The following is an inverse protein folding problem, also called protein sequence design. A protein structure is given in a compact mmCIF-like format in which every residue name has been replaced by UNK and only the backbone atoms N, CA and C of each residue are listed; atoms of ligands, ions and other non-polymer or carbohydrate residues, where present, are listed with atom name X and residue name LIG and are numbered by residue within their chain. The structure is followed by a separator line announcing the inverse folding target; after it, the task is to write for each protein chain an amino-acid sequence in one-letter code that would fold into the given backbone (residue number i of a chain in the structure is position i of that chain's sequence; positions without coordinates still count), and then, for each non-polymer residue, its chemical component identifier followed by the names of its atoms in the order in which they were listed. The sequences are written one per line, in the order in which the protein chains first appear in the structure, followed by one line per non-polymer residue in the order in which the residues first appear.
data_IF_459059992301
#
_entry.id   IF_459059992301
#
_cell.length_a   1.000
_cell.length_b   1.000
_cell.length_c   1.000
_cell.angle_alpha   90.00
_cell.angle_beta   90.00
_cell.angle_gamma   90.00
#
_symmetry.space_group_name_H-M   'P 1'
#
loop_
_entity.id
_entity.type
_entity.pdbx_description
1 polymer ?
#
# COMPACT_ATOMS: atom_id res chain seq x y z
N UNK A 1 -26.05 -0.90 -9.07
CA UNK A 1 -25.18 0.00 -10.35
C UNK A 1 -23.72 -1.34 -9.67
N UNK A 2 -22.61 -1.19 -10.65
CA UNK A 2 -21.66 -1.49 -10.05
C UNK A 2 -20.70 -1.54 -8.62
N UNK A 3 -20.74 0.14 -8.68
CA UNK A 3 -20.38 0.30 -7.06
C UNK A 3 -21.20 0.15 -5.61
N UNK A 4 -22.27 -0.20 -6.16
CA UNK A 4 -22.91 -0.41 -5.17
C UNK A 4 -22.84 -2.04 -4.60
N UNK A 5 -22.11 -2.93 -6.06
CA UNK A 5 -21.86 -4.34 -5.52
C UNK A 5 -20.35 -4.28 -4.57
N UNK A 6 -19.28 -3.33 -4.87
CA UNK A 6 -18.32 -3.27 -4.25
C UNK A 6 -18.14 -2.78 -3.22
N UNK A 7 -18.96 -2.09 -2.59
CA UNK A 7 -19.65 -1.63 -1.53
C UNK A 7 -19.91 -2.61 -0.52
N UNK A 8 -21.18 -3.05 -0.84
CA UNK A 8 -22.07 -4.06 -0.13
C UNK A 8 -21.00 -5.56 0.15
N UNK A 9 -20.28 -6.00 -0.91
CA UNK A 9 -19.19 -6.57 -0.43
C UNK A 9 -18.28 -6.64 0.07
N UNK A 10 -17.94 -5.43 0.74
CA UNK A 10 -16.86 -4.88 1.17
C UNK A 10 -15.58 -5.41 0.29
N UNK A 11 -15.31 -4.85 -0.80
CA UNK A 11 -13.92 -5.58 -1.91
C UNK A 11 -13.47 -3.97 -2.35
N UNK A 12 -14.25 -2.93 -1.65
CA UNK A 12 -13.42 -1.68 -1.72
C UNK A 12 -12.54 -1.56 -1.58
N UNK A 13 -11.23 -1.19 -1.50
CA UNK A 13 -10.21 -0.25 -1.05
C UNK A 13 -9.83 0.86 -0.53
N UNK A 14 -10.75 1.47 -1.16
CA UNK A 14 -11.19 3.07 -0.08
C UNK A 14 -9.89 3.88 -1.01
N UNK A 15 -9.32 3.82 -1.58
CA UNK A 15 -8.69 4.23 -2.97
C UNK A 15 -8.94 5.71 -3.27
N UNK A 16 -10.33 5.84 -3.21
CA UNK A 16 -10.43 7.55 -3.42
C UNK A 16 -11.04 8.07 -4.89
N UNK A 17 -10.26 7.35 -6.32
CA UNK A 17 -10.38 7.57 -7.27
C UNK A 17 -11.82 7.63 -7.70
N UNK A 18 -12.88 7.31 -7.66
CA UNK A 18 -13.87 7.39 -8.06
C UNK A 18 -14.54 8.77 -7.69
N UNK A 19 -14.13 9.26 -6.28
CA UNK A 19 -14.66 10.45 -6.37
C UNK A 19 -13.95 11.59 -6.95
N UNK A 20 -12.50 11.62 -7.32
CA UNK A 20 -12.10 12.32 -8.05
C UNK A 20 -12.25 12.54 -9.62
N UNK A 21 -12.86 11.48 -10.02
CA UNK A 21 -13.37 10.80 -11.72
C UNK A 21 -14.94 11.33 -11.98
N UNK A 22 -15.86 11.23 -10.51
CA UNK A 22 -17.39 11.21 -10.69
C UNK A 22 -17.46 12.14 -10.39
N UNK A 23 -16.99 12.94 -9.35
CA UNK A 23 -17.32 14.34 -8.99
C UNK A 23 -17.81 13.79 -7.74
N UNK A 24 -16.74 14.87 -6.42
CA UNK A 24 -17.76 15.09 -5.25
C UNK A 24 -19.44 14.98 -5.18
N UNK A 25 -19.92 15.44 -5.95
CA UNK A 25 -21.41 15.91 -6.01
C UNK A 25 -22.43 14.39 -6.34
N UNK A 26 -21.34 13.66 -6.65
CA UNK A 26 -21.80 12.08 -7.41
C UNK A 26 -21.51 11.09 -6.61
N UNK A 27 -20.51 11.22 -6.28
CA UNK A 27 -19.50 9.87 -5.25
C UNK A 27 -18.80 10.87 -4.11
N UNK A 28 -18.83 10.60 -3.28
CA UNK A 28 -18.14 11.28 -1.72
C UNK A 28 -17.47 10.03 -1.45
N UNK A 29 -15.99 10.23 -0.87
CA UNK A 29 -15.90 9.13 0.11
C UNK A 29 -15.62 9.42 1.46
N UNK A 30 -16.38 8.57 2.58
CA UNK A 30 -16.86 9.28 3.93
C UNK A 30 -16.27 7.54 4.67
N UNK A 31 -15.82 7.87 6.05
CA UNK A 31 -16.17 6.91 6.70
C UNK A 31 -17.31 6.12 7.25
N UNK A 32 -17.32 5.10 7.35
CA UNK A 32 -18.37 3.84 7.58
C UNK A 32 -18.45 3.93 9.15
N UNK A 33 -19.05 2.95 9.43
CA UNK A 33 -19.50 2.92 10.72
C UNK A 33 -18.42 1.56 11.44
N UNK A 34 -17.97 1.18 10.49
CA UNK A 34 -16.62 -0.14 10.70
C UNK A 34 -15.52 0.86 10.56
N UNK A 35 -14.99 1.76 10.15
CA UNK A 35 -13.95 2.67 10.43
C UNK A 35 -13.43 2.61 9.67
N UNK A 36 -13.80 2.46 8.15
CA UNK A 36 -13.17 2.66 6.53
C UNK A 36 -13.87 3.11 5.48
N UNK A 37 -13.10 3.92 5.16
CA UNK A 37 -13.11 4.53 3.90
C UNK A 37 -14.34 3.98 2.86
N UNK A 38 -15.75 4.81 2.29
CA UNK A 38 -15.92 3.99 1.23
C UNK A 38 -16.62 5.17 0.76
N UNK A 39 -16.69 4.93 -0.57
CA UNK A 39 -18.05 5.51 -1.26
C UNK A 39 -19.42 5.40 -1.18
N UNK A 40 -19.84 6.99 -0.93
CA UNK A 40 -21.17 7.46 -0.43
C UNK A 40 -21.63 7.96 -2.18
N UNK A 41 -22.62 7.42 -2.33
CA UNK A 41 -23.43 7.37 -3.99
C UNK A 41 -24.53 8.72 -3.74
N UNK A 42 -24.69 9.67 -4.00
CA UNK A 42 -25.43 10.49 -4.10
C UNK A 42 -26.26 10.69 -5.41
N UNK A 43 -25.68 10.17 -6.28
CA UNK A 43 -26.48 10.26 -7.71
C UNK A 43 -25.81 8.79 -8.61
N UNK A 44 -27.04 8.46 -9.65
CA UNK A 44 -26.67 7.46 -10.00
C UNK A 44 -25.77 7.46 -10.95
N UNK A 45 -24.77 6.75 -11.47
CA UNK A 45 -23.49 6.59 -12.63
C UNK A 45 -23.96 6.00 -13.72
N UNK A 46 -23.97 6.69 -14.76
CA UNK A 46 -24.75 6.73 -16.25
C UNK A 46 -24.01 5.29 -16.36
N UNK A 47 -24.21 4.67 -17.77
CA UNK A 47 -23.86 3.45 -18.40
C UNK A 47 -22.30 3.82 -18.67
N UNK A 48 -21.95 4.59 -19.54
CA UNK A 48 -20.38 5.31 -19.55
C UNK A 48 -19.56 5.44 -18.38
N UNK A 49 -20.21 6.04 -17.00
CA UNK A 49 -19.14 5.89 -15.76
C UNK A 49 -19.08 4.63 -15.38
N UNK A 50 -20.01 4.12 -15.52
CA UNK A 50 -20.22 2.69 -14.79
C UNK A 50 -18.98 1.62 -15.76
N UNK A 51 -18.83 1.56 -17.13
CA UNK A 51 -18.02 0.77 -17.64
C UNK A 51 -16.70 1.74 -17.41
N UNK A 52 -16.15 3.04 -17.14
CA UNK A 52 -15.32 3.54 -16.64
C UNK A 52 -14.85 3.17 -15.40
N UNK A 53 -15.70 3.03 -14.29
CA UNK A 53 -15.34 2.34 -13.23
C UNK A 53 -15.07 0.86 -12.85
N UNK A 54 -15.39 0.13 -14.07
CA UNK A 54 -15.11 -1.17 -14.57
C UNK A 54 -13.77 -1.71 -14.56
N UNK A 55 -12.93 -0.73 -15.43
CA UNK A 55 -11.91 -0.50 -16.04
C UNK A 55 -10.86 -0.14 -14.79
N UNK A 56 -10.75 0.62 -14.02
CA UNK A 56 -10.27 1.35 -12.69
C UNK A 56 -10.56 0.57 -11.61
N UNK A 57 -11.10 0.50 -11.02
CA UNK A 57 -11.66 0.02 -9.61
C UNK A 57 -11.08 -1.67 -9.47
N UNK A 58 -10.00 -0.90 -7.98
CA UNK A 58 -9.20 -2.41 -7.86
C UNK A 58 -10.34 -3.37 -6.92
N UNK A 59 -11.40 -3.14 -6.37
CA UNK A 59 -12.25 -3.79 -5.98
C UNK A 59 -12.78 -4.84 -6.88
N UNK A 60 -12.77 -4.57 -8.37
CA UNK A 60 -13.36 -5.20 -9.66
C UNK A 60 -12.22 -6.06 -10.28
N UNK A 61 -11.06 -5.20 -10.65
CA UNK A 61 -9.75 -5.70 -11.63
C UNK A 61 -8.93 -5.29 -11.15
N UNK A 62 -7.37 -5.94 -11.47
CA UNK A 62 -6.01 -5.49 -11.08
C UNK A 62 -5.29 -6.45 -12.48
N UNK A 63 -4.86 -5.33 -13.41
CA UNK A 63 -4.41 -5.84 -14.41
C UNK A 63 -3.88 -5.44 -14.96
N UNK A 64 -2.52 -6.13 -15.26
CA UNK A 64 -0.97 -5.52 -15.93
C UNK A 64 -0.69 -5.92 -17.15
N UNK A 65 -0.38 -4.75 -17.66
CA UNK A 65 0.10 -5.19 -18.95
C UNK A 65 0.87 -6.26 -19.13
N UNK A 66 1.74 -6.87 -20.12
CA UNK A 66 2.39 -7.60 -20.24
C UNK A 66 3.53 -6.89 -20.93
N UNK A 67 5.00 -7.13 -19.93
CA UNK A 67 5.63 -5.81 -19.99
C UNK A 67 7.35 -7.41 -19.92
N UNK A 68 7.78 -7.22 -21.23
CA UNK A 68 9.50 -8.04 -20.99
C UNK A 68 10.25 -7.65 -20.61
N UNK A 69 10.10 -8.66 -18.89
CA UNK A 69 10.88 -8.24 -17.91
C UNK A 69 12.03 -9.39 -18.24
N UNK A 70 12.95 -9.27 -17.36
CA UNK A 70 14.00 -10.37 -17.58
C UNK A 70 14.10 -11.22 -16.42
N UNK A 71 13.46 -10.57 -15.23
CA UNK A 71 13.44 -11.53 -14.12
C UNK A 71 11.85 -12.02 -13.77
N UNK A 72 11.42 -13.29 -13.58
CA UNK A 72 10.37 -13.53 -13.36
C UNK A 72 10.08 -14.63 -12.16
N UNK A 73 9.13 -14.10 -10.83
CA UNK A 73 9.09 -15.15 -9.94
C UNK A 73 7.60 -15.53 -9.55
N UNK A 74 7.07 -16.78 -9.54
CA UNK A 74 5.91 -16.81 -9.59
C UNK A 74 5.06 -16.41 -8.25
N UNK A 75 5.71 -15.82 -7.19
CA UNK A 75 5.15 -15.44 -6.13
C UNK A 75 5.28 -13.65 -6.48
N UNK A 76 6.56 -13.27 -6.43
CA UNK A 76 6.96 -11.93 -6.59
C UNK A 76 6.81 -11.42 -7.80
N UNK A 77 6.41 -11.88 -8.84
CA UNK A 77 6.23 -11.67 -10.38
C UNK A 77 7.28 -10.88 -11.09
N UNK A 78 7.05 -10.89 -12.11
CA UNK A 78 7.79 -9.72 -12.63
C UNK A 78 8.72 -8.57 -12.53
N UNK A 79 10.05 -8.07 -12.86
CA UNK A 79 11.47 -7.46 -12.52
C UNK A 79 11.71 -7.39 -13.16
N UNK A 80 12.63 -6.15 -13.25
CA UNK A 80 13.64 -5.71 -13.69
C UNK A 80 15.01 -5.91 -12.99
N UNK A 81 15.06 -5.53 -11.62
CA UNK A 81 16.13 -6.01 -10.77
C UNK A 81 14.74 -5.83 -8.87
N UNK A 82 16.08 -6.64 -8.19
CA UNK A 82 15.66 -6.74 -7.15
C UNK A 82 16.87 -7.10 -6.08
N UNK A 83 16.71 -6.02 -5.08
CA UNK A 83 17.98 -5.71 -4.08
C UNK A 83 17.68 -5.53 -2.73
N UNK A 84 18.50 -5.47 -1.71
CA UNK A 84 18.79 -4.68 -0.70
C UNK A 84 19.21 -3.49 -0.36
N UNK A 85 18.73 -2.27 -0.59
CA UNK A 85 19.21 -1.37 0.00
C UNK A 85 18.88 -0.52 0.93
N UNK A 86 18.98 0.77 1.07
CA UNK A 86 18.73 1.66 1.84
C UNK A 86 19.10 3.32 1.57
N UNK A 87 18.22 4.07 1.94
CA UNK A 87 18.97 5.59 1.62
C UNK A 87 20.42 6.11 2.50
N UNK A 88 21.04 6.54 1.79
CA UNK A 88 23.04 6.67 1.62
C UNK A 88 22.73 8.28 2.48
N UNK A 89 21.76 8.94 3.11
CA UNK A 89 21.95 9.63 3.87
C UNK A 89 21.13 8.99 5.02
N UNK A 90 21.84 9.24 6.33
CA UNK A 90 22.07 8.75 7.63
C UNK A 90 20.73 9.48 8.47
N UNK A 91 20.11 10.54 8.52
CA UNK A 91 19.85 11.30 8.90
C UNK A 91 17.98 10.57 8.29
N UNK A 92 17.80 10.74 7.18
CA UNK A 92 16.80 10.06 6.49
C UNK A 92 16.64 8.56 7.15
N UNK A 93 17.58 8.07 6.95
CA UNK A 93 17.58 6.46 7.51
C UNK A 93 16.75 6.35 8.61
N UNK A 94 17.35 7.21 9.93
CA UNK A 94 17.00 6.93 11.15
C UNK A 94 15.24 7.66 11.85
N UNK A 95 14.78 8.62 10.77
CA UNK A 95 13.59 8.76 10.67
C UNK A 95 12.55 8.69 10.27
N UNK A 96 12.70 8.06 9.14
CA UNK A 96 11.32 7.10 8.46
C UNK A 96 11.85 5.62 8.45
N UNK A 97 10.65 4.83 7.67
CA UNK A 97 10.48 3.43 8.24
C UNK A 97 11.37 2.87 7.29
N UNK A 98 11.63 1.62 7.53
CA UNK A 98 12.43 0.72 7.14
C UNK A 98 13.91 1.12 6.44
N UNK A 99 14.33 0.95 5.37
CA UNK A 99 15.96 1.42 5.00
C UNK A 99 14.99 2.82 4.35
N UNK A 100 14.48 3.41 3.99
CA UNK A 100 14.27 4.69 3.64
C UNK A 100 14.49 4.87 1.80
N UNK A 101 14.50 3.97 1.46
CA UNK A 101 14.68 4.04 -0.03
C UNK A 101 13.22 4.80 -0.80
N UNK A 102 12.24 4.24 -0.29
CA UNK A 102 11.53 5.30 -0.91
C UNK A 102 11.43 7.39 -0.73
N UNK A 103 11.73 7.89 0.52
CA UNK A 103 11.87 8.87 0.45
C UNK A 103 13.25 8.86 -0.30
N UNK A 104 14.36 8.80 -0.04
CA UNK A 104 15.31 9.17 -0.73
C UNK A 104 15.36 9.27 -2.52
N UNK A 105 14.92 7.73 -3.01
CA UNK A 105 13.86 8.27 -4.57
C UNK A 105 13.03 9.42 -4.57
N UNK A 106 12.06 9.79 -3.65
CA UNK A 106 11.04 10.76 -3.53
C UNK A 106 11.78 12.03 -3.85
N UNK A 107 13.18 12.02 -2.78
CA UNK A 107 14.31 13.27 -2.87
C UNK A 107 14.90 13.39 -3.97
N UNK A 108 15.04 12.40 -4.87
CA UNK A 108 15.73 12.16 -5.93
C UNK A 108 15.63 13.07 -7.13
N UNK A 109 13.99 12.76 -7.02
CA UNK A 109 12.88 13.02 -7.93
C UNK A 109 12.70 14.63 -8.35
N UNK A 110 12.48 15.00 -7.09
CA UNK A 110 12.34 16.45 -6.78
C UNK A 110 14.01 17.34 -6.81
N UNK A 111 15.02 17.13 -6.61
CA UNK A 111 16.38 18.09 -6.80
C UNK A 111 16.89 17.53 -7.65
N UNK A 112 16.16 16.81 -9.16
CA UNK A 112 16.90 16.22 -10.17
C UNK A 112 16.16 17.16 -11.19
N UNK A 113 14.48 17.44 -10.53
CA UNK A 113 13.37 18.33 -11.02
C UNK A 113 12.99 17.38 -12.38
N UNK A 114 13.13 16.32 -12.06
CA UNK A 114 12.63 14.74 -12.54
C UNK A 114 10.76 15.32 -12.71
N UNK A 115 10.70 15.84 -11.17
CA UNK A 115 9.08 15.93 -11.24
C UNK A 115 8.49 17.18 -10.57
N UNK A 116 7.62 17.92 -10.56
CA UNK A 116 7.43 19.03 -9.55
C UNK A 116 7.31 18.72 -8.49
N UNK A 117 5.96 17.92 -7.78
CA UNK A 117 5.17 17.85 -6.77
C UNK A 117 5.54 15.86 -6.45
N UNK A 118 5.12 15.57 -5.27
CA UNK A 118 4.75 14.47 -4.77
C UNK A 118 3.95 13.99 -4.26
N UNK A 119 2.80 13.30 -5.20
CA UNK A 119 1.59 13.13 -4.40
C UNK A 119 1.72 11.70 -3.58
N UNK A 120 1.23 11.73 -2.16
CA UNK A 120 1.45 10.53 -1.36
C UNK A 120 0.08 10.87 0.09
N UNK A 121 0.84 9.76 0.87
CA UNK A 121 -0.49 10.32 1.95
C UNK A 121 0.73 10.88 3.60
N UNK A 122 0.05 11.48 4.21
CA UNK A 122 0.59 12.02 5.83
C UNK A 122 -0.55 11.98 6.63
N UNK A 123 0.36 12.05 8.06
CA UNK A 123 -0.84 12.38 8.92
C UNK A 123 -1.76 13.82 8.51
N UNK A 124 -2.78 13.62 9.00
CA UNK A 124 -3.62 14.85 9.12
C UNK A 124 -3.56 15.60 10.33
N UNK A 125 -3.15 16.86 9.79
CA UNK A 125 -2.75 18.05 10.78
C UNK A 125 -3.71 18.45 12.06
N UNK A 126 -4.92 18.24 11.79
CA UNK A 126 -6.40 18.62 12.69
C UNK A 126 -6.48 17.69 13.21
N UNK A 127 -6.55 16.29 13.07
CA UNK A 127 -7.21 15.40 13.34
C UNK A 127 -6.10 13.76 13.41
N UNK A 128 -5.47 13.63 14.55
CA UNK A 128 -4.38 12.47 14.42
C UNK A 128 -4.32 11.16 14.40
N UNK A 129 -5.88 10.75 14.21
CA UNK A 129 -5.77 9.43 14.10
C UNK A 129 -6.01 9.60 12.37
N UNK A 130 -6.71 10.60 11.74
CA UNK A 130 -6.81 10.60 10.10
C UNK A 130 -5.39 10.59 9.75
N UNK A 131 -5.71 10.06 8.00
CA UNK A 131 -4.49 10.51 7.14
C UNK A 131 -4.76 11.57 6.20
N UNK A 132 -4.34 11.85 5.43
CA UNK A 132 -4.89 13.39 4.39
C UNK A 132 -3.59 13.12 3.25
N UNK A 133 -4.16 13.78 2.03
CA UNK A 133 -3.68 13.60 0.87
C UNK A 133 -2.24 14.54 0.98
N UNK A 134 -1.03 14.69 0.87
CA UNK A 134 -0.19 15.47 1.07
C UNK A 134 0.56 15.63 -0.12
N UNK A 135 1.08 16.98 -0.47
CA UNK A 135 1.96 17.56 -2.08
C UNK A 135 3.17 18.60 -1.56
N UNK A 136 3.98 17.05 -1.84
CA UNK A 136 5.25 17.95 -1.51
C UNK A 136 6.10 17.73 -2.28
N UNK A 137 7.18 19.43 -2.40
CA UNK A 137 7.59 20.09 -3.10
C UNK A 137 9.06 20.00 -2.53
N UNK A 138 9.52 19.63 -1.52
CA UNK A 138 10.96 19.93 -0.68
C UNK A 138 10.95 18.69 0.43
N UNK A 139 12.55 18.18 0.68
CA UNK A 139 12.75 17.45 1.50
C UNK A 139 12.53 17.56 2.33
N UNK A 140 12.11 18.76 3.09
CA UNK A 140 11.51 18.92 4.59
C UNK A 140 10.51 17.98 4.63
N UNK A 141 9.70 18.28 3.48
CA UNK A 141 7.91 18.07 3.33
C UNK A 141 7.81 16.68 3.13
N UNK A 142 8.67 15.63 2.46
CA UNK A 142 9.01 14.77 1.76
C UNK A 142 9.20 13.66 3.68
N UNK A 143 10.04 14.45 4.09
CA UNK A 143 10.90 13.96 5.62
C UNK A 143 9.51 13.55 6.93
N UNK A 144 8.76 14.74 6.67
CA UNK A 144 8.11 15.25 7.89
C UNK A 144 6.39 13.85 7.59
N UNK A 145 6.70 13.33 6.86
CA UNK A 145 4.98 12.50 5.90
C UNK A 145 5.90 11.22 5.97
N UNK A 146 7.41 10.74 6.21
CA UNK A 146 8.17 9.56 5.88
C UNK A 146 8.15 8.68 6.64
N UNK A 147 6.65 8.31 7.00
CA UNK A 147 6.26 7.24 8.25
C UNK A 147 5.16 6.24 7.91
N UNK A 148 4.93 5.16 8.27
CA UNK A 148 4.06 4.13 8.07
C UNK A 148 3.21 4.63 8.53
N UNK A 149 1.98 4.31 7.69
CA UNK A 149 0.51 4.78 8.21
C UNK A 149 -0.40 3.99 7.93
N UNK A 150 -1.05 3.01 9.32
CA UNK A 150 -1.94 2.22 9.30
C UNK A 150 -2.94 2.47 9.47
N UNK A 151 -3.52 2.81 9.15
CA UNK A 151 -5.03 3.77 8.93
C UNK A 151 -5.78 3.94 7.64
N UNK A 152 -6.82 3.67 7.66
CA UNK A 152 -7.23 4.42 6.50
C UNK A 152 -7.33 5.69 5.68
N UNK A 153 -6.73 5.45 4.23
CA UNK A 153 -6.54 6.85 3.28
C UNK A 153 -7.31 6.69 2.08
N UNK A 154 -7.25 8.08 1.32
CA UNK A 154 -7.83 7.66 0.22
C UNK A 154 -7.31 9.02 -0.88
N UNK A 155 -5.99 8.52 -1.09
CA UNK A 155 -5.17 9.38 -1.97
C UNK A 155 -5.55 9.74 -3.16
N UNK A 156 -6.22 9.70 -3.87
CA UNK A 156 -6.93 9.62 -4.98
C UNK A 156 -7.76 10.13 -4.83
N UNK A 157 -8.22 11.05 -4.00
CA UNK A 157 -9.87 10.90 -4.04
C UNK A 157 -9.77 12.65 -4.57
N UNK A 158 -8.80 13.56 -4.89
CA UNK A 158 -8.64 14.60 -5.25
C UNK A 158 -7.12 14.64 -6.20
N UNK A 159 -7.32 13.49 -6.89
CA UNK A 159 -6.11 13.55 -7.75
C UNK A 159 -5.73 14.09 -8.86
N UNK A 160 -6.96 14.12 -9.04
CA UNK A 160 -7.11 15.04 -11.03
C UNK A 160 -7.23 16.42 -10.98
N UNK A 161 -7.77 17.02 -10.01
CA UNK A 161 -7.85 18.22 -9.45
C UNK A 161 -5.88 19.08 -8.85
N UNK A 162 -5.20 17.62 -8.30
CA UNK A 162 -3.82 17.83 -8.02
C UNK A 162 -3.16 17.70 -9.57
N UNK A 163 -3.25 17.17 -10.54
CA UNK A 163 -2.76 16.49 -11.55
C UNK A 163 -2.95 17.95 -12.64
N UNK A 164 -4.01 18.75 -12.20
CA UNK A 164 -4.09 19.86 -13.20
C UNK A 164 -3.08 21.23 -12.89
N UNK A 165 -2.52 21.13 -11.60
CA UNK A 165 -2.32 21.89 -11.11
C UNK A 165 -0.40 21.82 -11.66
N UNK A 166 -0.25 20.92 -12.14
CA UNK A 166 1.32 20.52 -12.45
C UNK A 166 1.30 19.48 -13.59
N UNK A 167 3.09 19.59 -14.46
CA UNK A 167 3.33 18.85 -15.72
C UNK A 167 3.62 17.61 -14.93
N UNK A 168 4.63 17.51 -14.28
CA UNK A 168 5.24 16.49 -14.13
C UNK A 168 4.90 15.71 -12.12
N UNK A 169 4.43 14.80 -11.98
CA UNK A 169 4.30 14.44 -10.63
C UNK A 169 4.59 12.68 -10.46
N UNK A 170 5.13 12.03 -9.46
CA UNK A 170 5.03 11.21 -9.35
C UNK A 170 3.84 10.87 -7.67
N UNK A 171 3.47 9.75 -8.02
CA UNK A 171 2.27 9.41 -7.14
C UNK A 171 3.00 7.96 -5.89
N UNK A 172 3.03 8.26 -4.87
CA UNK A 172 3.09 7.00 -3.61
C UNK A 172 1.94 6.55 -3.23
N UNK A 173 1.73 5.50 -3.03
CA UNK A 173 0.39 4.41 -2.33
C UNK A 173 0.26 3.34 -2.45
N UNK A 174 -0.36 2.97 -1.53
CA UNK A 174 -0.64 1.35 -1.18
C UNK A 174 -0.65 0.76 -3.04
N UNK A 175 -0.18 -0.74 -2.93
CA UNK A 175 -0.28 -1.04 -4.43
C UNK A 175 -1.71 -1.13 -5.23
N UNK A 176 -2.89 -0.92 -4.51
CA UNK A 176 -4.39 -0.90 -4.84
C UNK A 176 -4.40 0.58 -5.26
N UNK A 177 -3.88 1.25 -4.52
CA UNK A 177 -3.58 3.04 -5.23
C UNK A 177 -3.41 3.03 -6.59
N UNK A 178 -1.88 2.53 -6.48
CA UNK A 178 -1.17 2.62 -7.56
C UNK A 178 -1.92 1.86 -8.76
N UNK A 179 -2.91 0.49 -8.28
CA UNK A 179 -3.20 0.39 -9.37
C UNK A 179 -4.86 0.88 -9.92
N UNK A 180 -4.90 1.23 -8.77
CA UNK A 180 -6.56 2.03 -9.18
C UNK A 180 -5.94 3.44 -10.01
N UNK A 181 -5.05 4.08 -9.88
CA UNK A 181 -4.37 5.16 -10.76
C UNK A 181 -3.51 4.75 -12.25
N UNK A 182 -3.14 3.39 -12.36
CA UNK A 182 -1.99 3.05 -13.26
C UNK A 182 -3.46 2.58 -14.26
N UNK A 183 -4.40 2.08 -13.81
CA UNK A 183 -5.54 1.59 -14.96
C UNK A 183 -6.33 2.00 -15.17
N UNK A 184 -6.58 3.79 -14.41
CA UNK A 184 -7.04 4.63 -15.09
C UNK A 184 -6.17 5.62 -15.74
N UNK A 185 -4.90 5.38 -15.76
CA UNK A 185 -4.25 6.06 -16.93
C UNK A 185 -3.79 5.54 -18.01
N UNK A 186 -4.42 4.23 -18.48
CA UNK A 186 -4.90 3.98 -19.80
C UNK A 186 -5.97 4.03 -20.51
N UNK A 187 -6.93 4.97 -19.90
CA UNK A 187 -8.02 5.68 -20.07
C UNK A 187 -8.23 6.92 -20.26
N UNK A 188 -7.35 7.63 -19.82
CA UNK A 188 -7.15 9.02 -19.60
C UNK A 188 -5.23 9.69 -19.57
N UNK A 189 -5.50 10.04 -20.84
CA UNK A 189 -4.03 10.65 -21.21
C UNK A 189 -3.62 11.57 -20.24
N UNK A 190 -3.99 12.71 -19.78
CA UNK A 190 -3.57 13.35 -19.38
C UNK A 190 -3.16 12.68 -18.11
N UNK A 191 -3.95 11.86 -16.84
CA UNK A 191 -3.02 11.28 -16.19
C UNK A 191 -2.16 10.32 -16.83
N UNK A 192 -1.67 9.81 -18.00
CA UNK A 192 -1.03 8.59 -18.64
C UNK A 192 0.48 9.61 -18.57
N UNK A 193 -0.02 11.00 -19.20
CA UNK A 193 1.33 12.06 -19.62
C UNK A 193 1.74 12.56 -18.20
N UNK A 194 1.58 13.00 -17.06
CA UNK A 194 1.47 13.81 -15.65
C UNK A 194 2.16 13.17 -14.82
N UNK A 195 1.56 12.28 -14.69
CA UNK A 195 2.05 11.16 -13.75
C UNK A 195 3.74 10.01 -14.04
N UNK A 196 4.37 10.62 -14.00
CA UNK A 196 5.58 9.94 -14.25
C UNK A 196 6.06 8.59 -13.57
N UNK A 197 5.97 8.67 -12.66
CA UNK A 197 6.01 7.48 -11.62
C UNK A 197 5.38 7.13 -10.77
N UNK A 198 4.95 5.62 -10.33
CA UNK A 198 4.26 5.48 -9.35
C UNK A 198 4.82 4.37 -8.33
N UNK A 199 5.11 4.58 -7.50
CA UNK A 199 5.99 4.27 -6.13
C UNK A 199 5.10 3.66 -5.61
N UNK A 200 5.57 2.25 -5.00
CA UNK A 200 4.74 1.65 -3.99
C UNK A 200 5.47 0.91 -3.10
N UNK A 201 5.03 0.27 -1.98
CA UNK A 201 5.59 -0.68 -1.08
C UNK A 201 4.46 -1.70 -0.83
N UNK A 202 5.32 -3.00 -0.24
CA UNK A 202 4.79 -4.53 0.64
C UNK A 202 3.56 -3.82 1.29
N UNK A 203 2.43 -3.87 1.08
CA UNK A 203 1.11 -3.76 1.80
C UNK A 203 0.71 -4.80 2.52
N UNK A 204 0.50 -4.98 4.34
CA UNK A 204 -0.55 -6.14 4.36
C UNK A 204 -1.42 -5.54 4.95
N UNK A 205 -1.73 -4.63 4.81
CA UNK A 205 -3.71 -4.39 4.71
C UNK A 205 -3.56 -3.15 5.39
N UNK A 206 -4.99 -2.77 5.58
CA UNK A 206 -5.39 -1.25 5.86
C UNK A 206 -6.59 -1.64 7.43
N UNK A 207 -5.82 -1.31 8.71
CA UNK A 207 -6.51 -1.59 9.65
C UNK A 207 -7.80 -0.67 9.81
N UNK A 208 -9.06 -0.56 10.69
CA UNK A 208 -9.99 0.03 10.54
C UNK A 208 -9.51 1.04 11.65
N UNK A 209 -9.97 2.33 11.61
CA UNK A 209 -9.80 3.58 12.23
C UNK A 209 -10.05 3.16 14.25
N UNK A 210 -11.17 2.70 13.87
CA UNK A 210 -11.83 2.45 15.33
C UNK A 210 -10.47 1.32 16.20
N UNK A 211 -9.82 0.17 15.43
CA UNK A 211 -8.77 -0.91 16.25
C UNK A 211 -7.69 0.48 16.40
N UNK A 212 -7.10 1.70 15.80
CA UNK A 212 -6.44 2.49 16.40
C UNK A 212 -7.15 3.39 17.67
N UNK A 213 -8.01 3.84 17.87
CA UNK A 213 -8.50 3.93 18.76
C UNK A 213 -8.82 2.89 20.01
N UNK A 214 -9.62 2.12 19.88
CA UNK A 214 -8.99 1.19 20.85
C UNK A 214 -7.54 0.61 21.49
N UNK A 215 -6.47 1.06 20.43
CA UNK A 215 -5.34 0.94 21.34
C UNK A 215 -5.30 2.20 22.17
N UNK A 216 -5.41 3.50 21.84
CA UNK A 216 -4.96 4.62 22.26
C UNK A 216 -6.33 4.63 24.16
N UNK A 217 -7.64 3.82 23.90
CA UNK A 217 -8.16 3.91 25.24
C UNK A 217 -7.60 2.83 25.92
N UNK A 218 -6.68 1.60 25.35
CA UNK A 218 -6.33 0.22 26.14
C UNK A 218 -4.95 0.78 26.90
N UNK A 219 -4.77 2.19 26.38
CA UNK A 219 -2.98 3.23 27.05
C UNK A 219 -3.92 3.90 27.90
N UNK A 220 -5.01 4.14 28.64
CA UNK A 220 -5.43 4.95 29.31
C UNK A 220 -5.70 6.45 28.56
N UNK A 221 -5.45 6.92 27.28
CA UNK A 221 -5.71 7.97 26.82
C UNK A 221 -6.82 8.27 26.23
N UNK A 222 -7.68 9.13 26.63
CA UNK A 222 -9.21 9.28 25.48
C UNK A 222 -8.79 9.73 24.58
N UNK A 223 -9.56 9.96 23.33
CA UNK A 223 -9.35 10.26 22.19
C UNK A 223 -8.95 11.53 22.22
N UNK A 224 -9.80 12.19 22.83
CA UNK A 224 -10.27 14.01 22.41
C UNK A 224 -8.69 14.58 22.99
N UNK A 225 -7.75 13.98 24.01
CA UNK A 225 -6.80 13.94 24.11
C UNK A 225 -5.37 13.90 23.61
N UNK A 226 -5.52 13.33 22.26
CA UNK A 226 -4.51 12.82 21.51
C UNK A 226 -4.09 13.88 20.39
N UNK A 227 -2.58 14.29 20.91
CA UNK A 227 -2.48 15.20 19.42
C UNK A 227 -1.88 15.02 18.24
N UNK A 228 -1.48 13.46 18.87
CA UNK A 228 0.06 12.47 17.65
C UNK A 228 -0.34 11.28 17.65
N UNK A 229 -0.51 10.86 16.84
CA UNK A 229 -0.36 8.81 16.62
C UNK A 229 0.63 8.68 15.49
N UNK A 230 1.79 7.65 15.54
CA UNK A 230 3.11 7.14 14.94
C UNK A 230 2.44 6.15 14.87
N UNK A 231 2.61 5.48 14.15
CA UNK A 231 2.67 4.05 13.73
C UNK A 231 3.78 3.02 13.95
N UNK A 232 5.02 3.86 13.48
CA UNK A 232 6.65 3.53 13.12
C UNK A 232 7.39 4.50 13.64
N UNK A 233 7.60 5.11 14.32
CA UNK A 233 8.65 6.23 14.73
C UNK A 233 9.91 5.30 15.66
N UNK A 234 10.91 6.17 15.95
CA UNK A 234 12.36 6.28 16.51
C UNK A 234 12.74 4.75 16.26
N UNK A 235 13.45 4.67 15.30
CA UNK A 235 14.28 3.25 14.64
C UNK A 235 13.42 2.51 13.74
N UNK A 236 14.22 1.43 13.92
CA UNK A 236 13.28 0.36 13.05
C UNK A 236 13.24 -1.14 13.69
N UNK A 237 12.22 -1.45 13.66
CA UNK A 237 11.09 -1.46 13.03
C UNK A 237 9.90 -0.47 13.61
N UNK A 238 11.12 0.58 14.80
CA UNK A 238 10.03 1.41 15.29
C UNK A 238 9.10 1.04 16.20
N UNK A 239 8.26 1.99 17.13
CA UNK A 239 6.92 2.02 17.84
C UNK A 239 6.06 2.25 17.24
N UNK A 240 4.68 1.65 17.27
CA UNK A 240 3.77 2.26 17.80
C UNK A 240 3.79 3.83 18.91
N UNK A 241 3.45 5.02 18.43
CA UNK A 241 3.22 6.34 19.69
C UNK A 241 1.87 6.88 19.90
N UNK A 242 1.74 6.98 20.79
CA UNK A 242 0.58 8.26 20.95
C UNK A 242 1.07 9.33 21.69
N UNK A 243 0.50 10.84 21.40
CA UNK A 243 1.23 11.99 22.58
C UNK A 243 0.01 12.47 22.86
N UNK A 244 -0.37 12.84 24.11
CA UNK A 244 -1.49 13.62 25.04
C UNK A 244 -1.28 14.90 25.06
N UNK A 245 -1.99 15.85 25.02
CA UNK A 245 -2.37 17.43 24.98
C UNK A 245 -0.89 17.89 26.38
N UNK A 246 -1.13 16.60 27.64
CA UNK A 246 0.20 16.98 28.10
C UNK A 246 1.37 16.23 28.20
N UNK A 247 1.75 15.88 26.59
CA UNK A 247 3.21 15.62 26.20
C UNK A 247 3.61 14.51 26.49
N UNK A 248 2.26 13.77 27.11
CA UNK A 248 2.68 11.89 27.55
C UNK A 248 2.92 11.46 26.62
N UNK A 249 4.28 10.33 26.33
CA UNK A 249 4.36 10.25 25.46
C UNK A 249 3.74 8.27 25.80
N UNK A 250 3.15 7.64 25.41
CA UNK A 250 3.06 6.16 25.29
C UNK A 250 3.60 4.93 24.32
N UNK A 251 3.94 4.39 24.11
CA UNK A 251 4.86 3.41 23.53
C UNK A 251 4.29 1.81 23.48
N UNK A 252 4.17 1.38 22.10
CA UNK A 252 4.00 0.26 22.14
C UNK A 252 4.93 -0.67 20.84
N UNK A 253 5.98 -1.75 21.00
CA UNK A 253 6.18 -2.72 20.09
C UNK A 253 5.56 -2.46 18.84
N UNK A 254 6.68 -2.50 17.80
CA UNK A 254 5.73 -3.24 16.66
C UNK A 254 5.08 -4.16 16.47
N UNK A 255 5.96 -5.29 17.24
CA UNK A 255 4.96 -6.67 17.14
C UNK A 255 3.80 -6.70 17.66
N UNK A 256 4.01 -6.16 18.82
CA UNK A 256 2.46 -6.20 19.75
C UNK A 256 1.61 -5.60 18.91
N UNK A 257 2.16 -4.15 17.97
CA UNK A 257 0.81 -3.24 17.61
C UNK A 257 0.39 -4.27 16.40
N UNK A 258 1.01 -4.40 15.66
CA UNK A 258 0.75 -4.80 13.88
C UNK A 258 0.49 -6.30 13.93
N UNK A 259 1.05 -7.48 14.88
CA UNK A 259 0.71 -8.57 14.99
C UNK A 259 -0.71 -8.90 15.82
N UNK A 260 -0.64 -8.42 16.63
CA UNK A 260 -1.75 -8.49 17.60
C UNK A 260 -2.78 -7.76 17.41
N UNK A 261 -2.76 -6.17 17.51
CA UNK A 261 -3.86 -5.47 18.02
C UNK A 261 -4.40 -5.11 16.10
N UNK A 262 -3.43 -4.66 15.27
CA UNK A 262 -3.72 -3.99 13.84
C UNK A 262 -4.35 -4.87 12.97
N UNK A 263 -3.57 -5.89 12.57
CA UNK A 263 -3.48 -7.03 11.92
C UNK A 263 -4.93 -8.05 11.54
N UNK A 264 -5.30 -8.16 12.87
CA UNK A 264 -6.67 -8.97 12.73
C UNK A 264 -7.19 -8.28 12.47
N UNK A 265 -7.65 -6.44 12.57
CA UNK A 265 -8.45 -5.53 12.07
C UNK A 265 -8.64 -5.02 10.78
N UNK A 266 -7.80 -5.59 9.77
CA UNK A 266 -7.68 -4.99 8.46
C UNK A 266 -8.98 -5.66 7.90
N UNK A 267 -9.71 -4.72 7.37
CA UNK A 267 -10.79 -4.48 6.20
C UNK A 267 -10.36 -5.79 5.21
N UNK A 268 -11.79 -6.23 5.03
CA UNK A 268 -11.93 -7.91 4.40
C UNK A 268 -11.37 -7.77 2.59
N UNK A 269 -11.33 -6.53 2.01
CA UNK A 269 -10.89 -6.26 0.81
C UNK A 269 -9.12 -6.90 1.05
N UNK A 270 -8.66 -6.62 2.01
CA UNK A 270 -6.87 -6.86 2.15
C UNK A 270 -6.72 -8.27 2.52
N UNK A 271 -7.60 -8.95 3.30
CA UNK A 271 -7.56 -10.30 3.20
C UNK A 271 -7.53 -11.55 1.64
N UNK A 272 -8.46 -10.62 0.93
CA UNK A 272 -8.85 -11.31 0.06
C UNK A 272 -7.82 -10.55 -1.19
N UNK A 273 -6.94 -10.09 -0.98
CA UNK A 273 -5.43 -8.94 -2.16
C UNK A 273 -5.35 -10.01 -2.86
N UNK A 274 -5.40 -9.40 -4.37
CA UNK A 274 -4.70 -9.89 -5.58
C UNK A 274 -2.96 -9.80 -5.01
N UNK A 275 -2.89 -8.59 -4.95
CA UNK A 275 -1.66 -7.61 -5.03
C UNK A 275 -1.21 -6.63 -4.10
N UNK A 276 -0.37 -7.61 -2.38
CA UNK A 276 0.12 -6.68 -1.76
C UNK A 276 1.52 -6.42 -2.06
N UNK A 277 2.03 -6.60 -3.47
CA UNK A 277 3.77 -6.76 -3.44
C UNK A 277 3.79 -5.53 -4.87
N UNK A 278 2.61 -4.94 -5.29
CA UNK A 278 3.17 -3.55 -6.06
C UNK A 278 3.25 -3.94 -7.53
N UNK A 279 2.80 -4.78 -8.29
CA UNK A 279 2.74 -5.51 -9.85
C UNK A 279 2.75 -4.17 -10.49
N UNK A 280 1.63 -3.29 -10.47
CA UNK A 280 1.40 -2.17 -11.15
C UNK A 280 2.40 -0.78 -10.84
N UNK A 281 3.49 -0.82 -10.20
CA UNK A 281 4.34 0.48 -9.82
C UNK A 281 5.07 -0.16 -11.08
N UNK A 282 6.17 1.31 -10.43
CA UNK A 282 7.25 1.42 -11.52
C UNK A 282 8.26 0.44 -10.42
N UNK A 283 8.83 0.96 -9.29
CA UNK A 283 8.86 0.80 -8.13
C UNK A 283 8.32 0.60 -7.30
N UNK A 284 8.78 -0.60 -6.36
CA UNK A 284 8.12 -1.39 -4.85
C UNK A 284 8.99 -1.10 -4.14
N UNK A 285 9.03 -0.99 -2.62
CA UNK A 285 10.07 -1.15 -1.62
C UNK A 285 9.50 -2.05 -0.42
N UNK A 286 9.97 -2.43 -0.11
CA UNK A 286 9.54 -3.27 1.35
C UNK A 286 10.56 -3.44 3.13
N UNK A 287 9.84 -3.73 3.93
CA UNK A 287 11.20 -3.99 4.92
C UNK A 287 12.14 -5.31 4.36
N UNK A 288 13.28 -4.75 4.83
CA UNK A 288 14.31 -5.85 4.53
C UNK A 288 14.84 -6.66 5.58
N UNK A 289 13.92 -7.34 7.00
CA UNK A 289 14.53 -8.14 7.31
C UNK A 289 15.44 -9.03 7.72
N UNK A 290 16.43 -9.06 8.26
CA UNK A 290 17.80 -9.67 8.34
C UNK A 290 17.88 -10.65 9.30
N UNK A 291 17.31 -10.54 10.76
CA UNK A 291 16.92 -11.59 12.03
C UNK A 291 16.04 -12.37 11.96
N UNK A 292 15.71 -13.54 12.20
CA UNK A 292 15.05 -14.69 12.18
C UNK A 292 15.14 -15.95 13.56
N UNK A 293 14.34 -15.66 13.40
CA UNK A 293 14.03 -16.91 14.95
C UNK A 293 14.38 -18.48 14.27
N UNK A 294 14.57 -19.51 15.21
CA UNK A 294 14.78 -20.66 14.70
C UNK A 294 13.27 -21.22 14.31
N UNK A 295 12.36 -20.86 13.64
CA UNK A 295 10.91 -20.83 12.76
C UNK A 295 11.23 -20.46 11.50
N UNK A 296 12.35 -19.66 11.51
CA UNK A 296 12.29 -18.22 10.03
C UNK A 296 11.72 -17.49 9.90
N UNK A 297 10.87 -17.14 11.86
CA UNK A 297 10.39 -15.63 11.17
C UNK A 297 10.98 -14.47 11.44
N UNK A 298 10.75 -13.14 10.84
CA UNK A 298 11.53 -12.31 11.15
C UNK A 298 11.59 -11.91 12.71
N UNK A 299 12.34 -11.54 13.97
CA UNK A 299 12.24 -11.49 15.44
C UNK A 299 12.01 -9.78 15.68
N UNK A 300 12.31 -9.09 14.02
CA UNK A 300 12.00 -7.70 14.51
C UNK A 300 12.82 -6.93 15.71
N UNK A 301 14.56 -7.27 15.56
CA UNK A 301 15.05 -6.61 16.44
C UNK A 301 15.75 -5.07 16.08
N UNK A 302 15.75 -4.42 16.95
CA UNK A 302 15.97 -2.68 16.85
C UNK A 302 17.69 -3.23 15.68
N UNK A 303 17.64 -2.38 14.88
CA UNK A 303 18.73 -2.48 13.51
C UNK A 303 18.78 -0.91 12.60
N UNK A 304 19.95 -0.66 11.87
CA UNK A 304 19.74 0.29 10.92
C UNK A 304 18.71 0.04 9.65
N UNK A 305 17.43 0.39 9.21
CA UNK A 305 16.52 -0.19 8.70
C UNK A 305 17.04 -0.23 7.03
N UNK A 306 16.79 -1.74 6.66
CA UNK A 306 17.55 -1.83 4.96
C UNK A 306 15.55 -2.15 4.72
N UNK A 307 15.76 -2.10 2.63
CA UNK A 307 14.68 -1.86 2.11
C UNK A 307 15.02 -3.07 0.84
N UNK A 308 14.23 -4.33 1.05
CA UNK A 308 13.90 -4.74 -0.55
C UNK A 308 13.55 -3.53 -1.29
N UNK A 309 14.23 -3.71 -2.54
CA UNK A 309 13.53 -2.04 -3.49
C UNK A 309 13.54 -3.59 -5.27
N UNK A 310 12.53 -3.35 -5.47
CA UNK A 310 12.31 -4.34 -7.14
C UNK A 310 11.54 -2.88 -7.77
N UNK A 311 12.47 -3.15 -9.03
CA UNK A 311 11.88 -2.49 -10.35
C UNK A 311 11.19 -3.18 -11.01
N UNK A 312 9.92 -2.71 -11.59
CA UNK A 312 8.93 -3.73 -11.84
C UNK A 312 8.32 -3.10 -13.45
N UNK A 313 9.16 -1.99 -14.16
CA UNK A 313 9.31 -1.12 -15.05
C UNK A 313 10.28 -0.88 -15.86
N UNK A 314 10.82 -0.41 -17.22
CA UNK A 314 11.88 0.01 -17.51
C UNK A 314 12.46 1.03 -16.63
N UNK A 315 11.08 2.25 -16.86
CA UNK A 315 10.95 3.71 -16.26
C UNK A 315 11.52 3.43 -14.75
N UNK A 316 11.33 2.48 -14.01
CA UNK A 316 11.26 2.63 -12.72
C UNK A 316 12.95 1.88 -12.67
N UNK A 317 13.28 0.85 -13.70
CA UNK A 317 14.68 0.44 -13.50
C UNK A 317 15.60 1.44 -13.30
N UNK A 318 15.63 2.49 -14.77
CA UNK A 318 16.23 3.46 -14.99
C UNK A 318 16.93 4.40 -14.07
N UNK A 319 15.76 4.85 -13.37
CA UNK A 319 15.48 5.90 -12.34
C UNK A 319 16.34 5.09 -11.56
N UNK A 320 16.34 3.80 -10.68
CA UNK A 320 17.17 3.25 -9.86
C UNK A 320 18.77 3.61 -9.90
N UNK A 321 18.74 3.03 -11.13
CA UNK A 321 19.81 2.98 -11.86
C UNK A 321 20.89 4.59 -11.62
N UNK A 322 20.25 5.49 -11.71
CA UNK A 322 20.47 6.68 -11.40
C UNK A 322 20.62 7.26 -9.90
N UNK A 323 19.60 6.90 -9.47
CA UNK A 323 19.79 7.26 -7.77
C UNK A 323 20.54 6.48 -7.09
N UNK A 324 21.27 5.10 -7.18
CA UNK A 324 22.04 4.32 -7.07
C UNK A 324 23.44 5.05 -7.28
N UNK A 325 23.78 5.55 -9.02
CA UNK A 325 24.83 5.94 -9.43
C UNK A 325 24.96 7.45 -8.77
N UNK A 326 23.80 8.26 -8.18
CA UNK A 326 23.94 9.79 -7.85
C UNK A 326 24.01 9.55 -6.46
N UNK A 327 24.34 8.40 -5.42
CA UNK A 327 24.55 7.86 -4.10
C UNK A 327 23.49 8.42 -3.03
N UNK A 328 22.03 8.46 -3.90
CA UNK A 328 20.66 8.55 -3.03
C UNK A 328 20.60 7.48 -2.26
N UNK A 329 21.12 6.70 -2.75
CA UNK A 329 20.63 4.69 -2.41
C UNK A 329 22.06 4.21 -2.21
N UNK A 330 22.58 3.51 -1.43
CA UNK A 330 23.56 2.19 -1.08
C UNK A 330 22.83 1.29 -1.54
N UNK A 331 23.12 0.62 -2.32
CA UNK A 331 23.10 -1.19 -2.74
C UNK A 331 23.67 -2.10 -2.06
N UNK A 332 22.92 -2.37 -0.64
CA UNK A 332 24.25 -3.44 0.46
C UNK A 332 24.81 -5.07 -1.17
N UNK A 333 23.39 -5.88 -1.31
CA UNK A 333 23.53 -6.56 -2.39
C UNK A 333 22.18 -6.79 -3.48
N UNK A 334 22.45 -7.51 -4.72
CA UNK A 334 21.21 -8.14 -5.21
C UNK A 334 20.81 -9.10 -4.87
N UNK A 335 19.40 -9.46 -4.81
CA UNK A 335 18.77 -10.83 -4.98
C UNK A 335 18.55 -11.35 -6.32
N UNK A 336 19.27 -12.56 -6.14
CA UNK A 336 18.92 -13.76 -7.81
C UNK A 336 18.12 -14.67 -7.02
N UNK A 337 18.38 -15.34 -5.23
CA UNK A 337 17.36 -16.11 -5.24
C UNK A 337 16.32 -15.81 -4.41
N UNK A 338 14.89 -15.69 -4.88
CA UNK A 338 13.79 -15.39 -4.41
C UNK A 338 13.53 -15.64 -3.20
N UNK A 339 14.08 -17.08 -3.05
CA UNK A 339 13.24 -17.83 -1.59
C UNK A 339 14.29 -16.39 0.04
N UNK A 340 14.80 -16.13 -0.49
CA UNK A 340 15.39 -15.02 0.63
C UNK A 340 14.23 -13.98 0.57
N UNK A 341 13.41 -14.15 -0.38
CA UNK A 341 12.46 -12.88 -0.10
C UNK A 341 10.84 -13.49 0.95
N UNK A 342 11.25 -15.19 0.41
CA UNK A 342 10.06 -16.01 1.13
C UNK A 342 10.47 -15.65 2.70
N UNK A 343 11.20 -15.60 3.28
CA UNK A 343 11.94 -15.59 4.88
C UNK A 343 11.68 -14.57 5.31
N UNK A 344 11.85 -13.13 4.47
CA UNK A 344 11.70 -11.84 4.73
C UNK A 344 10.19 -11.51 4.57
N UNK A 345 9.31 -11.67 3.93
CA UNK A 345 8.11 -11.33 3.79
C UNK A 345 7.07 -12.87 3.62
N UNK A 346 7.05 -13.60 4.41
CA UNK A 346 6.16 -15.09 4.68
C UNK A 346 4.50 -14.43 4.40
N UNK A 347 4.09 -13.28 5.19
CA UNK A 347 2.57 -12.55 5.31
C UNK A 347 2.48 -12.36 3.61
N UNK A 348 2.95 -11.84 2.78
CA UNK A 348 3.01 -11.69 1.52
C UNK A 348 3.31 -13.01 0.67
N UNK A 349 3.77 -13.48 0.72
CA UNK A 349 3.44 -15.22 0.23
C UNK A 349 2.33 -15.74 0.55
N UNK A 350 2.11 -16.23 1.64
CA UNK A 350 0.71 -16.52 2.14
C UNK A 350 -0.36 -16.06 1.22
N UNK A 351 -0.68 -14.56 1.44
CA UNK A 351 -1.25 -13.82 0.34
C UNK A 351 -1.72 -14.47 -1.00
N UNK A 352 -0.88 -14.61 -1.76
CA UNK A 352 -0.20 -15.08 -2.95
C UNK A 352 -0.83 -16.36 -3.42
N UNK A 353 -0.33 -17.21 -2.38
CA UNK A 353 -0.79 -18.38 -2.26
C UNK A 353 -2.28 -19.00 -2.31
N UNK A 354 -2.99 -18.45 -1.57
CA UNK A 354 -4.15 -18.11 -1.34
C UNK A 354 -5.18 -17.34 -1.72
N UNK A 355 -5.03 -16.13 -2.89
CA UNK A 355 -5.47 -15.62 -3.31
C UNK A 355 -6.60 -16.29 -3.90
N UNK A 356 -6.47 -17.21 -5.24
CA UNK A 356 -7.45 -17.99 -5.93
C UNK A 356 -8.58 -18.49 -5.16
N UNK A 357 -7.78 -19.59 -4.42
CA UNK A 357 -9.26 -20.01 -3.18
C UNK A 357 -10.12 -18.95 -2.08
N UNK A 358 -9.76 -18.17 -2.09
CA UNK A 358 -9.91 -17.00 -1.26
C UNK A 358 -11.05 -16.07 -1.98
N UNK A 359 -10.43 -15.58 -3.69
CA UNK A 359 -12.14 -14.97 -4.28
C UNK A 359 -13.19 -15.63 -5.16
N UNK A 360 -12.35 -17.22 -5.38
CA UNK A 360 -13.28 -18.21 -5.25
C UNK A 360 -14.29 -18.07 -4.20
N UNK A 361 -14.01 -18.58 -3.06
CA UNK A 361 -14.91 -17.97 -2.05
C UNK A 361 -16.11 -17.10 -1.96
N UNK A 362 -15.18 -15.57 -2.46
CA UNK A 362 -16.41 -14.76 -2.39
C UNK A 362 -16.92 -14.49 -3.83
N UNK A 363 -16.69 -14.94 -4.68
CA UNK A 363 -17.28 -15.14 -6.17
C UNK A 363 -18.36 -15.89 -5.84
N UNK A 364 -18.74 -17.10 -5.50
CA UNK A 364 -19.91 -17.98 -4.83
C UNK A 364 -20.75 -17.56 -3.82
N UNK A 365 -19.93 -16.33 -2.77
CA UNK A 365 -20.83 -16.57 -1.99
C UNK A 365 -21.75 -15.06 -2.33
N UNK A 366 -20.88 -14.09 -2.85
CA UNK A 366 -21.37 -12.42 -3.02
C UNK A 366 -21.70 -12.67 -4.88
N UNK A 367 -21.36 -13.51 -5.53
CA UNK A 367 -21.39 -13.07 -6.93
C UNK A 367 -20.43 -12.09 -7.46
N UNK A 368 -19.26 -12.02 -6.83
CA UNK A 368 -18.61 -10.91 -6.99
C UNK A 368 -17.08 -11.31 -6.63
N UNK A 369 -15.95 -10.82 -7.81
CA UNK A 369 -14.81 -11.52 -7.60
C UNK A 369 -14.09 -10.17 -7.41
N UNK A 370 -12.63 -10.11 -8.04
CA UNK A 370 -11.25 -9.18 -8.26
C UNK A 370 -11.10 -10.18 -9.26
N UNK A 371 -11.39 -9.26 -10.66
CA UNK A 371 -10.40 -10.01 -12.20
C UNK A 371 -9.20 -8.97 -11.98
N UNK A 372 -7.99 -10.72 -12.53
CA UNK A 372 -7.04 -10.49 -12.26
C UNK A 372 -6.46 -11.13 -13.42
N UNK A 373 -5.02 -11.19 -14.38
CA UNK A 373 -4.13 -11.93 -14.58
C UNK A 373 -3.72 -13.34 -14.30
N UNK A 374 -3.91 -14.17 -14.77
CA UNK A 374 -3.63 -15.71 -14.14
C UNK A 374 -2.24 -15.60 -13.44
N UNK A 375 -1.31 -14.81 -14.04
CA UNK A 375 0.01 -14.72 -13.77
C UNK A 375 0.39 -14.16 -12.14
N UNK A 376 -0.70 -13.43 -11.77
CA UNK A 376 -0.47 -13.24 -10.57
C UNK A 376 -1.00 -14.74 -9.26
N UNK A 377 -1.23 -15.30 -9.74
CA UNK A 377 -1.47 -16.82 -8.45
C UNK A 377 -1.45 -17.80 -8.92
N UNK A 378 -1.43 -18.26 -10.43
CA UNK A 378 -1.56 -19.48 -11.42
C UNK A 378 -0.34 -20.68 -10.44
N UNK A 379 0.50 -20.44 -10.70
CA UNK A 379 1.70 -20.93 -10.11
C UNK A 379 1.88 -21.07 -8.56
N UNK A 380 1.56 -19.83 -8.58
CA UNK A 380 1.88 -19.91 -6.40
C UNK A 380 0.52 -20.58 -5.80
N UNK A 381 -0.48 -20.73 -6.28
CA UNK A 381 -1.33 -21.85 -5.26
C UNK A 381 -1.21 -23.21 -5.41
N UNK A 382 -0.68 -23.72 -6.43
CA UNK A 382 0.26 -25.21 -6.29
C UNK A 382 1.33 -25.22 -5.50
N UNK A 383 2.29 -23.86 -4.69
CA UNK A 383 3.47 -24.21 -3.77
C UNK A 383 2.42 -24.81 -2.64
N UNK A 384 1.28 -24.98 -2.17
CA UNK A 384 0.45 -25.17 -0.89
C UNK A 384 -0.18 -26.50 -1.15
N UNK A 385 -0.47 -27.53 -0.20
CA UNK A 385 -1.38 -28.40 0.00
C UNK A 385 -3.03 -28.69 -0.62
N UNK A 386 -3.75 -29.41 -1.30
CA UNK A 386 -5.03 -29.00 -1.51
C UNK A 386 -5.67 -29.04 -0.04
N UNK A 387 -5.78 -29.74 0.96
CA UNK A 387 -6.17 -29.38 2.46
C UNK A 387 -5.77 -28.20 2.80
N UNK A 388 -4.79 -27.33 3.05
CA UNK A 388 -4.67 -26.19 3.00
C UNK A 388 -5.36 -25.09 2.22
N UNK A 389 -5.40 -25.11 1.16
CA UNK A 389 -6.16 -24.90 0.26
C UNK A 389 -7.72 -24.48 0.38
N UNK A 390 -8.05 -25.86 0.68
CA UNK A 390 -9.45 -25.65 1.54
C UNK A 390 -9.87 -25.48 2.43
N UNK A 391 -9.09 -25.60 3.58
CA UNK A 391 -8.93 -24.25 4.58
C UNK A 391 -9.26 -22.91 4.58
N UNK A 392 -8.30 -22.46 3.45
CA UNK A 392 -8.58 -20.68 3.02
C UNK A 392 -9.54 -20.62 2.35
N UNK A 393 -10.39 -21.51 1.99
CA UNK A 393 -11.56 -21.43 1.56
C UNK A 393 -12.29 -21.32 2.03
N UNK A 394 -13.12 -22.37 3.09
CA UNK A 394 -13.83 -22.37 3.93
C UNK A 394 -13.86 -21.40 5.04
N UNK A 395 -12.84 -20.96 5.57
CA UNK A 395 -12.31 -19.86 6.49
C UNK A 395 -12.77 -18.09 5.96
N UNK A 396 -12.52 -18.24 4.52
CA UNK A 396 -13.03 -16.69 3.99
C UNK A 396 -15.00 -16.98 3.35
N UNK A 397 -15.10 -17.98 3.16
CA UNK A 397 -16.37 -18.31 2.73
C UNK A 397 -17.15 -17.80 4.24
N UNK A 398 -16.98 -18.36 5.68
CA UNK A 398 -17.72 -18.09 6.68
C UNK A 398 -17.61 -16.85 6.87
N UNK A 399 -16.28 -16.15 7.02
CA UNK A 399 -16.39 -14.40 7.51
C UNK A 399 -17.44 -13.92 6.57
N UNK A 400 -17.83 -14.14 5.48
CA UNK A 400 -18.11 -13.37 4.49
C UNK A 400 -20.03 -13.27 4.99
N UNK A 401 -20.22 -12.33 5.55
CA UNK A 401 -22.00 -11.55 6.33
C UNK A 401 -22.58 -11.89 4.96
N UNK A 402 -23.92 -12.39 4.98
CA UNK A 402 -24.47 -12.10 3.76
C UNK A 402 -25.12 -10.89 3.67
#
# INVERSE_FOLDING_TARGET
MVIDKVIKNNTCSGCGLCESVFTKTKVEIKMNSSGYLRPHVSKNLTNYENSQFNRFCPGIVIKKEQNDTPLYDPIWGEMYSCSIGASSDLKTRNEASSGCAISSLLNYLLEKNIVEAIVHVGASKNLPFLNEVKVSKTKQEILENANSRYSPSAPLNNILEIINNYEKIAFVGKPCDVAALRQYSFINNTVKSKVKYMISFFCAGVPSLSATKDIVKALGVENDDVTKVDYRKEGWPGYFRVISKDYIKYRLSYSLTWMKLLGPKVQFRCKICPDGVGHLSDIVCADGWEDFDNKGFPTFKNAPGKSIIISRTKNGEDLLRQAFKDEYLVKFKDITDFRLIDKIQPGQMAKKQFFFVRNLATRIKTNTYIKTNKEFYFKAMFTKSFITQLRNFYGTFSRIKK
#
